data_IF_217803545312
#
_entry.id   IF_217803545312
#
_cell.length_a   1.000
_cell.length_b   1.000
_cell.length_c   1.000
_cell.angle_alpha   90.00
_cell.angle_beta   90.00
_cell.angle_gamma   90.00
#
_symmetry.space_group_name_H-M   'P 1'
#
loop_
_entity.id
_entity.type
_entity.pdbx_description
1 polymer ?
#
# COMPACT_ATOMS: atom_id res chain seq x y z
N UNK A 1 53.28 56.25 -74.48
CA UNK A 1 52.13 55.39 -74.61
C UNK A 1 51.30 55.05 -73.64
N UNK A 2 49.91 55.72 -73.21
CA UNK A 2 49.44 55.98 -72.50
C UNK A 2 48.53 54.11 -71.95
N UNK A 3 48.50 53.57 -71.03
CA UNK A 3 47.46 52.12 -71.11
C UNK A 3 46.63 52.46 -69.43
N UNK A 4 45.35 52.53 -69.43
CA UNK A 4 44.28 52.95 -68.56
C UNK A 4 44.80 51.76 -67.56
N UNK A 5 44.42 51.83 -66.41
CA UNK A 5 44.20 50.85 -65.54
C UNK A 5 42.67 51.38 -64.83
N UNK A 6 41.46 50.49 -65.04
CA UNK A 6 40.40 50.39 -64.26
C UNK A 6 40.68 49.99 -63.08
N UNK A 7 39.82 50.30 -62.12
CA UNK A 7 39.84 49.38 -61.16
C UNK A 7 38.46 48.85 -60.32
N UNK A 8 38.43 47.81 -60.38
CA UNK A 8 37.85 46.48 -60.32
C UNK A 8 37.33 47.02 -58.53
N UNK A 9 35.77 47.39 -58.50
CA UNK A 9 35.02 47.92 -57.37
C UNK A 9 34.40 45.83 -56.78
N UNK A 10 35.16 45.63 -55.74
CA UNK A 10 34.49 44.47 -54.88
C UNK A 10 33.78 44.64 -54.15
N UNK A 11 32.38 44.03 -54.23
CA UNK A 11 31.85 44.64 -53.65
C UNK A 11 31.29 43.27 -52.48
N UNK A 12 32.23 43.72 -51.42
CA UNK A 12 32.12 43.35 -49.82
C UNK A 12 30.98 43.64 -48.87
N UNK A 13 29.79 43.14 -49.47
CA UNK A 13 28.61 42.62 -48.01
C UNK A 13 27.79 42.01 -48.19
N UNK A 14 28.22 40.71 -49.18
CA UNK A 14 26.78 39.60 -49.67
C UNK A 14 27.17 38.95 -48.48
N UNK A 15 28.51 38.18 -48.00
CA UNK A 15 28.78 36.79 -47.59
C UNK A 15 28.35 37.01 -45.91
N UNK A 16 28.14 38.19 -45.24
CA UNK A 16 27.88 38.27 -43.70
C UNK A 16 26.39 38.25 -43.51
N UNK A 17 26.04 38.64 -44.64
CA UNK A 17 24.32 38.94 -44.05
C UNK A 17 23.54 37.48 -44.67
N UNK A 18 24.21 36.61 -45.35
CA UNK A 18 23.49 35.26 -45.44
C UNK A 18 24.08 33.99 -44.28
N UNK A 19 25.19 34.50 -43.92
CA UNK A 19 25.69 33.70 -42.65
C UNK A 19 24.48 34.59 -41.73
N UNK A 20 24.74 35.30 -41.08
CA UNK A 20 23.56 35.49 -39.99
C UNK A 20 21.96 35.02 -40.39
N UNK A 21 21.50 35.06 -41.74
CA UNK A 21 19.87 34.41 -41.72
C UNK A 21 20.54 32.83 -41.55
N UNK A 22 21.37 32.51 -41.65
CA UNK A 22 21.05 30.58 -42.12
C UNK A 22 21.72 30.82 -40.61
N UNK A 23 22.44 31.02 -39.83
CA UNK A 23 22.35 31.27 -38.07
C UNK A 23 21.02 31.03 -37.72
N UNK A 24 20.39 32.33 -38.15
CA UNK A 24 19.09 32.85 -37.25
C UNK A 24 17.99 31.60 -37.57
N UNK A 25 18.04 30.99 -38.82
CA UNK A 25 17.35 29.88 -39.60
C UNK A 25 17.48 28.69 -38.35
N UNK A 26 18.62 28.40 -38.09
CA UNK A 26 19.27 27.18 -37.44
C UNK A 26 18.71 27.40 -35.93
N UNK A 27 18.99 28.32 -36.13
CA UNK A 27 18.27 28.86 -34.37
C UNK A 27 16.82 28.49 -34.04
N UNK A 28 16.22 28.96 -34.56
CA UNK A 28 14.74 29.05 -35.27
C UNK A 28 14.36 27.43 -35.63
N UNK A 29 14.76 26.74 -36.11
CA UNK A 29 14.88 25.11 -36.41
C UNK A 29 14.74 24.63 -34.96
N UNK A 30 16.33 24.98 -34.17
CA UNK A 30 16.53 24.49 -32.92
C UNK A 30 15.38 24.51 -31.94
N UNK A 31 15.38 25.76 -31.45
CA UNK A 31 14.26 26.13 -31.18
C UNK A 31 12.69 25.19 -31.44
N UNK A 32 12.63 25.29 -32.97
CA UNK A 32 11.36 24.30 -32.56
C UNK A 32 10.95 22.77 -32.35
N UNK A 33 12.75 22.47 -33.07
CA UNK A 33 12.82 20.98 -32.61
C UNK A 33 12.53 20.43 -30.98
N UNK A 34 12.98 21.73 -30.34
CA UNK A 34 13.38 21.57 -28.61
C UNK A 34 11.84 21.46 -28.01
N UNK A 35 11.23 21.86 -28.62
CA UNK A 35 9.56 22.37 -27.65
C UNK A 35 8.79 20.68 -27.83
N UNK A 36 8.70 20.12 -28.79
CA UNK A 36 8.56 18.65 -28.90
C UNK A 36 8.80 17.55 -28.22
N UNK A 37 10.18 17.77 -27.32
CA UNK A 37 10.81 16.61 -26.54
C UNK A 37 10.66 17.17 -25.98
N UNK A 38 10.33 17.85 -25.02
CA UNK A 38 10.71 18.23 -23.20
C UNK A 38 9.67 17.56 -22.76
N UNK A 39 8.05 18.16 -22.83
CA UNK A 39 7.15 17.35 -22.35
C UNK A 39 6.92 16.03 -22.53
N UNK A 40 6.60 15.02 -23.10
CA UNK A 40 7.21 13.52 -23.16
C UNK A 40 8.10 12.94 -22.28
N UNK A 41 9.42 13.04 -22.12
CA UNK A 41 10.51 13.18 -21.59
C UNK A 41 10.55 13.46 -20.37
N UNK A 42 9.85 14.79 -20.40
CA UNK A 42 9.97 15.02 -18.48
C UNK A 42 8.86 14.18 -17.91
N UNK A 43 7.67 13.51 -18.25
CA UNK A 43 6.89 12.75 -17.90
C UNK A 43 7.63 11.31 -17.48
N UNK A 44 7.94 11.12 -18.33
CA UNK A 44 8.49 9.74 -18.35
C UNK A 44 9.22 9.52 -17.38
N UNK A 45 10.33 10.59 -17.54
CA UNK A 45 11.30 10.22 -15.86
C UNK A 45 10.52 10.81 -14.35
N UNK A 46 9.60 11.77 -14.49
CA UNK A 46 9.25 12.70 -13.27
C UNK A 46 8.23 11.43 -12.76
N UNK A 47 7.38 10.89 -13.81
CA UNK A 47 6.48 9.97 -13.54
C UNK A 47 6.65 8.74 -11.98
N UNK A 48 7.85 8.09 -12.75
CA UNK A 48 8.01 6.91 -11.77
C UNK A 48 8.65 7.30 -10.55
N UNK A 49 9.05 8.69 -10.26
CA UNK A 49 9.76 8.52 -9.12
C UNK A 49 8.66 9.67 -7.85
N UNK A 50 7.55 10.60 -9.03
CA UNK A 50 6.26 11.14 -8.17
C UNK A 50 5.57 9.40 -7.28
N UNK A 51 5.36 8.32 -8.14
CA UNK A 51 4.95 6.99 -7.92
C UNK A 51 5.29 6.28 -7.02
N UNK A 52 6.55 6.35 -6.66
CA UNK A 52 7.48 6.19 -5.59
C UNK A 52 7.43 6.82 -4.31
N UNK A 53 7.01 7.86 -4.52
CA UNK A 53 7.38 9.26 -3.39
C UNK A 53 6.30 8.60 -2.32
N UNK A 54 4.52 8.67 -3.45
CA UNK A 54 3.73 8.66 -3.42
C UNK A 54 3.42 7.12 -2.31
N UNK A 55 4.26 6.28 -2.61
CA UNK A 55 3.82 4.84 -2.24
C UNK A 55 4.30 4.94 -1.22
N UNK A 56 5.36 5.25 -1.16
CA UNK A 56 6.16 5.13 0.26
C UNK A 56 5.49 6.13 1.57
N UNK A 57 5.05 7.15 1.05
CA UNK A 57 3.87 8.06 2.29
C UNK A 57 2.81 7.33 2.43
N UNK A 58 2.43 7.03 1.63
CA UNK A 58 1.17 5.88 2.22
C UNK A 58 1.72 4.45 3.04
N UNK A 59 2.33 3.89 2.80
CA UNK A 59 3.42 2.99 3.37
C UNK A 59 3.95 3.81 4.90
N UNK A 60 4.14 4.81 5.29
CA UNK A 60 4.83 5.15 6.41
C UNK A 60 2.98 5.91 7.11
N UNK A 61 2.68 6.41 6.57
CA UNK A 61 1.26 6.51 6.97
C UNK A 61 0.71 5.36 7.64
N UNK A 62 0.74 4.07 6.77
CA UNK A 62 -0.04 2.96 7.18
C UNK A 62 0.48 2.54 8.38
N UNK A 63 1.87 2.49 8.71
CA UNK A 63 2.73 1.99 9.64
C UNK A 63 2.50 2.67 11.05
N UNK A 64 2.36 4.33 10.70
CA UNK A 64 2.38 5.12 12.25
C UNK A 64 0.96 4.91 12.30
N UNK A 65 -0.12 4.49 11.62
CA UNK A 65 -1.27 3.96 12.25
C UNK A 65 -1.54 2.79 12.90
N UNK A 66 -0.74 2.12 12.66
CA UNK A 66 -0.20 0.93 13.48
C UNK A 66 0.17 1.24 14.71
N UNK A 67 1.30 1.50 14.61
CA UNK A 67 1.72 2.01 15.68
C UNK A 67 1.17 2.71 16.78
N UNK A 68 0.54 4.00 16.40
CA UNK A 68 -0.57 4.76 16.78
C UNK A 68 -1.79 3.84 17.81
N UNK A 69 -2.09 2.70 17.29
CA UNK A 69 -2.64 2.41 18.13
C UNK A 69 -2.81 0.97 18.92
N UNK A 70 -1.51 0.46 18.74
CA UNK A 70 -0.41 0.01 20.01
C UNK A 70 -0.23 1.06 20.86
N UNK A 71 -0.46 2.22 20.54
CA UNK A 71 -0.52 3.54 21.93
C UNK A 71 -1.56 3.88 22.51
N UNK A 72 -3.09 3.36 21.95
CA UNK A 72 -4.26 4.27 21.98
C UNK A 72 -4.69 5.36 21.05
N UNK A 73 -3.66 5.61 20.59
CA UNK A 73 -3.97 7.24 19.91
C UNK A 73 -5.02 6.89 18.55
N UNK A 74 -5.68 7.85 18.18
CA UNK A 74 -6.63 7.55 17.07
C UNK A 74 -5.96 6.91 15.73
N UNK A 75 -5.99 6.40 14.62
CA UNK A 75 -5.33 6.09 13.27
C UNK A 75 -6.44 7.71 12.61
N UNK A 76 -5.63 8.33 11.77
CA UNK A 76 -5.53 9.28 10.82
C UNK A 76 -5.53 8.74 8.95
N UNK A 77 -6.20 9.00 8.27
CA UNK A 77 -5.71 8.20 7.03
C UNK A 77 -6.29 9.41 5.64
N UNK A 78 -5.26 9.25 5.00
CA UNK A 78 -5.57 10.52 4.01
C UNK A 78 -5.46 9.77 2.51
N UNK A 79 -6.64 10.00 1.84
CA UNK A 79 -6.28 9.38 0.74
C UNK A 79 -5.77 10.42 -0.27
N UNK A 80 -4.61 10.17 -1.39
CA UNK A 80 -4.45 11.05 -2.58
C UNK A 80 -5.48 11.08 -3.16
N UNK A 81 -6.08 12.08 -3.44
CA UNK A 81 -7.29 12.45 -4.28
C UNK A 81 -6.56 13.38 -5.77
N UNK A 82 -5.84 13.64 -5.89
CA UNK A 82 -5.15 14.01 -7.24
C UNK A 82 -3.47 14.31 -7.31
N UNK A 83 -3.28 14.24 -8.25
CA UNK A 83 -1.28 14.82 -8.48
C UNK A 83 -1.70 15.59 -9.81
N UNK A 84 -0.89 16.63 -9.73
CA UNK A 84 -1.05 17.90 -10.51
C UNK A 84 0.27 18.56 -10.75
N UNK A 85 1.13 18.27 -12.05
CA UNK A 85 2.34 19.01 -12.28
C UNK A 85 2.14 20.01 -12.73
N UNK A 86 2.59 21.23 -12.25
CA UNK A 86 2.75 22.16 -13.52
C UNK A 86 4.37 22.49 -13.96
N UNK A 87 4.20 22.86 -14.93
CA UNK A 87 6.07 22.62 -15.65
C UNK A 87 5.97 24.40 -16.27
N UNK A 88 7.20 25.12 -15.87
CA UNK A 88 7.60 26.26 -16.60
C UNK A 88 8.66 26.07 -17.36
N UNK A 89 9.17 27.25 -18.62
CA UNK A 89 10.32 26.84 -18.66
C UNK A 89 10.42 28.31 -18.71
N UNK A 90 10.91 28.83 -18.43
CA UNK A 90 11.56 30.24 -18.54
C UNK A 90 13.13 30.90 -19.10
N UNK A 91 13.13 31.06 -20.60
CA UNK A 91 14.33 31.55 -20.91
C UNK A 91 14.73 33.02 -21.19
N UNK A 92 15.85 33.06 -19.91
CA UNK A 92 16.44 34.66 -19.98
C UNK A 92 17.55 34.37 -21.05
N UNK A 93 17.68 35.60 -22.20
CA UNK A 93 18.47 35.79 -22.77
C UNK A 93 18.54 37.94 -23.05
N UNK A 94 19.93 37.61 -22.33
CA UNK A 94 20.52 38.95 -22.00
C UNK A 94 21.61 38.95 -23.09
N UNK A 95 21.74 40.31 -23.38
CA UNK A 95 23.12 40.67 -23.98
C UNK A 95 23.84 41.90 -23.60
N UNK A 96 24.59 42.17 -22.83
CA UNK A 96 25.53 42.79 -22.14
C UNK A 96 26.65 43.21 -23.32
N UNK A 97 26.50 44.69 -23.60
CA UNK A 97 27.29 45.62 -24.56
C UNK A 97 28.58 46.65 -22.93
N UNK A 98 29.69 46.24 -23.51
CA UNK A 98 30.67 46.96 -22.56
C UNK A 98 31.42 47.75 -23.45
N UNK A 99 31.53 49.37 -23.54
CA UNK A 99 31.93 49.87 -24.24
C UNK A 99 33.62 49.99 -23.72
N UNK A 100 34.78 50.05 -24.26
CA UNK A 100 35.87 50.16 -23.61
C UNK A 100 36.51 50.28 -24.53
N UNK A 101 37.27 51.98 -24.20
CA UNK A 101 37.57 52.48 -25.22
C UNK A 101 39.10 52.01 -25.78
N UNK A 102 38.92 51.26 -27.06
CA UNK A 102 39.93 50.09 -27.83
C UNK A 102 39.41 48.79 -28.45
N UNK A 103 37.92 48.43 -27.65
CA UNK A 103 37.15 47.05 -28.45
C UNK A 103 36.47 46.87 -27.50
N UNK A 104 34.93 46.89 -28.83
CA UNK A 104 33.94 46.82 -28.62
C UNK A 104 33.65 44.93 -27.78
N UNK A 105 33.44 44.58 -26.54
CA UNK A 105 33.23 43.10 -26.20
C UNK A 105 31.61 43.11 -25.79
N UNK A 106 31.25 42.23 -26.70
CA UNK A 106 29.73 41.56 -26.96
C UNK A 106 29.64 40.24 -25.86
N UNK A 107 29.29 40.39 -24.91
CA UNK A 107 28.58 39.12 -23.68
C UNK A 107 27.77 38.37 -24.63
N UNK A 108 27.22 37.90 -24.98
CA UNK A 108 25.75 36.96 -24.80
C UNK A 108 25.86 36.01 -23.75
N UNK A 109 24.70 36.24 -22.99
CA UNK A 109 24.03 35.19 -22.19
C UNK A 109 22.90 34.95 -22.38
N UNK A 110 22.89 33.65 -22.06
CA UNK A 110 21.47 32.87 -22.58
C UNK A 110 21.59 32.01 -21.54
N UNK A 111 20.11 31.97 -20.69
CA UNK A 111 20.04 30.77 -19.18
C UNK A 111 18.51 29.97 -20.00
N UNK A 112 18.18 29.03 -19.76
CA UNK A 112 17.24 28.06 -19.79
C UNK A 112 17.39 27.49 -18.40
N UNK A 113 15.96 28.06 -17.36
CA UNK A 113 15.94 27.51 -16.31
C UNK A 113 14.46 26.59 -16.63
N UNK A 114 14.31 25.45 -16.16
CA UNK A 114 13.23 24.77 -16.20
C UNK A 114 12.65 24.37 -14.83
N UNK A 115 11.42 24.62 -14.42
CA UNK A 115 11.36 24.40 -13.13
C UNK A 115 9.83 23.74 -13.10
N UNK A 116 9.77 22.64 -12.03
CA UNK A 116 8.61 21.41 -12.39
C UNK A 116 8.35 22.18 -10.77
N UNK A 117 6.78 22.16 -10.68
CA UNK A 117 6.30 22.38 -9.38
C UNK A 117 4.85 20.99 -9.29
N UNK A 118 5.62 20.10 -8.97
CA UNK A 118 4.01 18.92 -8.43
C UNK A 118 3.52 19.64 -7.05
N UNK A 119 2.00 19.35 -7.59
CA UNK A 119 1.08 19.72 -6.66
C UNK A 119 0.39 18.06 -6.02
N UNK A 120 0.30 17.88 -4.80
CA UNK A 120 -0.53 16.73 -4.11
C UNK A 120 -1.44 16.83 -4.01
N UNK A 121 -2.45 16.75 -3.83
CA UNK A 121 -3.75 16.56 -2.97
C UNK A 121 -4.36 15.69 -2.77
N UNK A 122 -4.51 15.97 -1.07
CA UNK A 122 -5.14 14.74 -0.21
C UNK A 122 -6.75 14.97 0.24
N UNK A 123 -6.93 13.91 0.42
CA UNK A 123 -8.58 14.18 0.74
C UNK A 123 -8.14 13.11 2.18
N UNK A 124 -9.00 13.97 3.53
CA UNK A 124 -9.08 12.67 4.74
C UNK A 124 -10.08 12.01 4.43
N UNK A 125 -9.58 10.55 4.66
CA UNK A 125 -10.81 9.51 4.55
C UNK A 125 -11.43 9.23 5.95
N UNK A 126 -12.82 10.16 6.04
CA UNK A 126 -13.49 10.44 7.64
C UNK A 126 -14.99 10.74 6.77
N UNK A 127 -15.90 10.69 7.99
CA UNK A 127 -17.23 10.77 7.60
C UNK A 127 -17.99 9.37 8.64
N UNK A 128 -19.21 9.27 8.24
CA UNK A 128 -20.21 8.48 8.44
C UNK A 128 -19.66 7.00 7.53
N UNK A 129 -19.63 6.96 6.02
CA UNK A 129 -19.51 6.40 5.17
C UNK A 129 -18.27 5.22 5.43
N UNK A 130 -16.79 6.13 5.83
CA UNK A 130 -15.55 5.89 5.76
C UNK A 130 -15.09 4.67 7.27
N UNK A 131 -16.31 5.34 7.80
CA UNK A 131 -16.32 5.05 9.64
C UNK A 131 -17.11 3.29 9.20
N UNK A 132 -18.49 3.09 8.87
CA UNK A 132 -18.80 2.29 8.61
C UNK A 132 -18.47 1.46 8.09
N UNK A 133 -17.18 1.19 7.07
CA UNK A 133 -16.47 0.64 5.76
C UNK A 133 -15.51 0.02 6.80
N UNK A 134 -15.11 0.85 7.36
CA UNK A 134 -13.71 0.35 7.99
C UNK A 134 -13.89 -0.56 9.39
N UNK A 135 -15.06 -0.34 9.83
CA UNK A 135 -15.77 -1.16 11.25
C UNK A 135 -16.45 -2.25 10.50
N UNK A 136 -17.00 -1.96 9.71
CA UNK A 136 -17.37 -3.56 8.90
C UNK A 136 -16.69 -4.84 8.61
N UNK A 137 -17.28 -5.88 9.14
CA UNK A 137 -16.27 -7.20 8.44
C UNK A 137 -15.99 -7.19 7.12
N UNK A 138 -14.61 -7.68 7.18
CA UNK A 138 -14.24 -8.00 5.53
C UNK A 138 -15.08 -9.38 5.20
N UNK A 139 -15.82 -9.20 3.99
CA UNK A 139 -16.73 -9.60 3.05
C UNK A 139 -15.68 -11.34 2.85
N UNK A 140 -16.70 -12.82 3.54
CA UNK A 140 -16.05 -13.34 3.08
C UNK A 140 -16.01 -13.87 1.58
N UNK A 141 -16.36 -13.00 0.30
CA UNK A 141 -16.04 -13.25 -0.81
C UNK A 141 -14.26 -12.59 -0.66
N UNK A 142 -13.86 -11.21 -0.13
CA UNK A 142 -13.06 -10.76 -0.33
C UNK A 142 -11.90 -11.61 0.11
N UNK A 143 -11.49 -12.58 1.22
CA UNK A 143 -10.95 -13.97 1.93
C UNK A 143 -11.27 -14.72 0.40
N UNK A 144 -11.82 -15.52 -0.28
CA UNK A 144 -12.16 -15.86 -1.49
C UNK A 144 -11.25 -15.38 -2.59
N UNK A 145 -11.09 -14.49 -2.69
CA UNK A 145 -10.58 -13.84 -4.18
C UNK A 145 -9.01 -14.03 -3.32
N UNK A 146 -8.60 -13.02 -2.40
CA UNK A 146 -7.25 -13.26 -2.01
C UNK A 146 -6.54 -14.31 -1.62
N UNK A 147 -7.28 -15.67 -1.38
CA UNK A 147 -7.24 -17.18 -1.59
C UNK A 147 -6.86 -17.67 -3.37
N UNK A 148 -7.54 -17.36 -4.09
CA UNK A 148 -7.76 -17.34 -5.67
C UNK A 148 -6.68 -17.24 -5.89
N UNK A 149 -6.06 -15.88 -5.46
CA UNK A 149 -5.27 -14.75 -6.57
C UNK A 149 -3.89 -15.51 -5.80
N UNK A 150 -3.59 -16.29 -5.25
CA UNK A 150 -2.38 -16.81 -4.75
C UNK A 150 -1.55 -16.47 -3.51
N UNK A 151 -2.84 -16.24 -3.11
CA UNK A 151 -2.34 -15.84 -1.36
C UNK A 151 -2.05 -16.94 -0.25
N UNK A 152 -1.47 -17.12 0.27
CA UNK A 152 -1.40 -18.23 1.62
C UNK A 152 -2.58 -18.02 2.06
N UNK A 153 -3.44 -19.45 1.91
CA UNK A 153 -4.76 -19.42 2.83
C UNK A 153 -4.37 -18.97 4.56
N UNK A 154 -3.54 -19.63 5.06
CA UNK A 154 -3.25 -19.29 6.60
C UNK A 154 -2.53 -18.42 6.67
N UNK A 155 -1.80 -17.45 5.75
CA UNK A 155 -1.70 -16.33 5.75
C UNK A 155 -4.02 -14.92 6.10
N UNK A 156 -4.28 -15.02 4.98
CA UNK A 156 -5.25 -14.91 4.88
C UNK A 156 -6.37 -14.97 6.05
N UNK A 157 -6.33 -15.68 6.47
CA UNK A 157 -6.88 -16.53 7.66
C UNK A 157 -7.10 -16.31 8.52
N UNK A 158 -5.45 -16.34 9.29
CA UNK A 158 -4.77 -15.54 10.48
C UNK A 158 -5.09 -14.48 10.48
N UNK A 159 -4.91 -13.70 9.45
CA UNK A 159 -5.36 -12.22 9.51
C UNK A 159 -6.86 -11.90 9.55
N UNK A 160 -7.50 -12.05 8.76
CA UNK A 160 -8.74 -11.74 8.23
C UNK A 160 -10.23 -12.23 9.29
N UNK A 161 -9.84 -13.75 10.18
CA UNK A 161 -10.51 -13.97 10.21
C UNK A 161 -10.06 -14.58 12.15
N UNK A 162 -11.37 -13.87 12.82
CA UNK A 162 -11.51 -13.54 14.21
C UNK A 162 -11.73 -15.19 14.88
N UNK A 163 -12.56 -15.75 14.00
CA UNK A 163 -13.55 -17.01 14.70
C UNK A 163 -13.44 -18.15 13.79
N UNK A 164 -13.78 -19.32 13.65
CA UNK A 164 -14.15 -20.49 13.06
C UNK A 164 -14.42 -21.17 13.83
N UNK A 165 -15.94 -21.16 13.45
CA UNK A 165 -16.94 -22.19 14.76
C UNK A 165 -16.44 -22.05 16.09
N UNK A 166 -15.87 -23.22 16.74
CA UNK A 166 -15.74 -22.70 18.45
C UNK A 166 -14.08 -22.22 18.76
N UNK A 167 -13.26 -22.25 17.37
CA UNK A 167 -12.00 -21.44 17.67
C UNK A 167 -11.69 -20.22 17.34
N UNK A 168 -11.04 -19.70 18.39
CA UNK A 168 -10.56 -18.52 18.48
C UNK A 168 -9.47 -18.12 17.82
N UNK A 169 -9.09 -16.90 17.62
CA UNK A 169 -8.23 -16.94 16.64
C UNK A 169 -8.01 -15.00 17.29
N UNK A 170 -7.35 -14.94 18.73
CA UNK A 170 -7.53 -13.92 19.61
C UNK A 170 -8.38 -12.80 19.34
N UNK A 171 -9.62 -13.45 19.52
CA UNK A 171 -10.74 -12.13 19.76
C UNK A 171 -10.80 -10.97 20.44
N UNK A 172 -10.19 -11.71 21.40
CA UNK A 172 -10.02 -10.12 22.14
C UNK A 172 -8.94 -8.97 21.56
N UNK A 173 -8.36 -9.27 20.63
CA UNK A 173 -7.26 -8.70 19.75
C UNK A 173 -7.72 -7.70 18.59
N UNK A 174 -8.94 -7.75 18.18
CA UNK A 174 -9.37 -7.02 17.13
C UNK A 174 -9.96 -5.41 17.93
N UNK A 175 -9.52 -5.05 18.75
CA UNK A 175 -9.71 -4.17 19.72
C UNK A 175 -8.35 -3.31 20.23
N UNK A 176 -8.46 -2.68 21.27
CA UNK A 176 -7.16 -2.02 21.71
C UNK A 176 -6.72 -3.30 22.69
N UNK A 177 -4.95 -3.22 22.67
CA UNK A 177 -4.42 -4.56 23.29
C UNK A 177 -5.11 -5.15 24.56
N UNK A 178 -5.47 -6.50 24.39
CA UNK A 178 -6.14 -6.57 25.70
C UNK A 178 -5.12 -6.96 26.94
N UNK A 179 -5.34 -6.98 28.34
CA UNK A 179 -4.98 -7.53 29.50
C UNK A 179 -4.30 -8.80 30.00
N UNK A 180 -5.34 -9.37 29.48
CA UNK A 180 -5.03 -10.77 29.27
C UNK A 180 -4.76 -11.55 27.81
N UNK A 181 -4.19 -12.66 28.04
CA UNK A 181 -3.60 -13.46 26.90
C UNK A 181 -4.80 -13.68 25.97
N UNK A 182 -4.94 -14.02 24.41
CA UNK A 182 -5.93 -14.50 23.99
C UNK A 182 -5.95 -16.06 23.85
N UNK A 183 -7.13 -16.55 23.40
CA UNK A 183 -7.03 -17.82 22.90
C UNK A 183 -6.44 -18.30 21.84
N UNK A 184 -5.39 -18.43 20.95
CA UNK A 184 -5.18 -19.30 19.70
C UNK A 184 -4.72 -20.25 19.15
N UNK A 185 -4.30 -20.80 19.98
CA UNK A 185 -3.27 -22.35 19.60
C UNK A 185 -4.11 -23.34 18.76
N UNK A 186 -5.15 -23.60 18.76
CA UNK A 186 -6.38 -24.43 17.84
C UNK A 186 -6.62 -23.96 16.55
N UNK A 187 -6.53 -22.36 16.49
CA UNK A 187 -7.12 -21.69 15.58
C UNK A 187 -5.76 -21.78 14.43
N UNK A 188 -4.54 -21.26 15.40
CA UNK A 188 -2.80 -21.21 14.52
C UNK A 188 -2.83 -22.86 13.83
N UNK A 189 -2.83 -24.25 14.81
CA UNK A 189 -3.18 -25.50 14.31
C UNK A 189 -3.95 -25.86 12.96
N UNK A 190 -5.19 -25.26 13.40
CA UNK A 190 -6.18 -25.25 11.87
C UNK A 190 -5.42 -24.62 10.65
N UNK A 191 -4.68 -23.50 10.64
CA UNK A 191 -4.43 -22.77 9.78
C UNK A 191 -3.49 -23.36 8.93
N UNK A 192 -2.15 -23.87 10.20
CA UNK A 192 -1.26 -24.80 9.40
C UNK A 192 -1.89 -25.59 8.61
N UNK A 193 -3.04 -26.71 8.89
CA UNK A 193 -3.65 -27.62 8.49
C UNK A 193 -4.05 -27.23 7.02
N UNK A 194 -4.67 -25.87 7.20
CA UNK A 194 -5.52 -25.97 5.64
C UNK A 194 -4.42 -25.14 4.52
N UNK A 195 -2.64 -24.67 4.91
CA UNK A 195 -1.84 -23.76 4.34
C UNK A 195 -1.01 -25.63 4.02
N UNK A 196 -1.35 -26.74 4.24
CA UNK A 196 -0.21 -28.23 4.29
C UNK A 196 -1.56 -28.23 3.17
N UNK A 197 -2.78 -28.81 3.37
CA UNK A 197 -3.92 -28.35 2.31
C UNK A 197 -3.48 -27.79 0.63
N UNK A 198 -3.53 -26.50 1.26
CA UNK A 198 -3.28 -25.65 -0.23
C UNK A 198 -2.17 -26.00 -0.71
N UNK A 199 -0.91 -26.68 0.04
CA UNK A 199 0.56 -26.66 -0.97
C UNK A 199 0.46 -27.75 -1.57
N UNK A 200 -0.42 -28.99 -0.84
CA UNK A 200 -0.91 -30.45 -1.64
C UNK A 200 -1.78 -30.39 -2.96
N UNK A 201 -2.47 -28.86 -3.17
CA UNK A 201 -3.50 -28.62 -3.94
C UNK A 201 -4.60 -30.28 -3.69
N UNK A 202 -4.97 -30.01 -2.33
CA UNK A 202 -6.01 -30.68 -1.41
C UNK A 202 -6.75 -29.84 -1.13
N UNK A 203 -6.62 -28.48 -1.18
CA UNK A 203 -8.00 -27.63 -1.05
C UNK A 203 -8.33 -26.87 -1.76
N UNK A 204 -9.82 -26.48 -1.77
CA UNK A 204 -10.21 -25.24 -2.63
C UNK A 204 -11.01 -24.60 -2.25
N UNK A 205 -11.25 -23.30 -2.10
CA UNK A 205 -12.09 -22.35 -1.90
C UNK A 205 -12.43 -21.81 -3.12
N UNK A 206 -13.92 -22.09 -2.80
CA UNK A 206 -15.17 -21.61 -4.56
C UNK A 206 -16.29 -21.09 -4.22
N UNK A 207 -16.79 -20.79 -5.35
CA UNK A 207 -18.43 -21.21 -4.79
C UNK A 207 -19.00 -21.59 -5.02
N UNK A 208 -19.92 -22.41 -4.90
CA UNK A 208 -21.01 -23.28 -5.15
C UNK A 208 -22.33 -22.78 -5.35
N UNK A 209 -22.95 -23.43 -6.50
CA UNK A 209 -24.15 -22.99 -6.82
C UNK A 209 -25.17 -23.44 -5.49
N UNK A 210 -26.24 -22.02 -5.34
CA UNK A 210 -27.24 -23.25 -4.46
C UNK A 210 -28.10 -23.85 -4.27
N UNK A 211 -28.45 -25.04 -4.01
CA UNK A 211 -29.36 -26.01 -3.90
C UNK A 211 -31.06 -25.17 -3.92
N UNK A 212 -31.58 -25.54 -5.13
CA UNK A 212 -32.78 -24.90 -5.05
C UNK A 212 -33.73 -25.28 -3.51
N UNK A 213 -34.39 -23.84 -3.45
CA UNK A 213 -35.67 -24.56 -1.89
C UNK A 213 -36.42 -25.86 -2.24
N UNK A 214 -36.90 -25.49 -1.00
CA UNK A 214 -38.12 -26.90 -0.69
C UNK A 214 -39.21 -26.64 -2.07
N UNK A 215 -39.38 -25.54 -2.36
CA UNK A 215 -40.41 -25.30 -3.86
C UNK A 215 -39.65 -25.51 -4.91
N UNK A 216 -38.82 -26.04 -5.29
CA UNK A 216 -37.78 -25.71 -6.52
C UNK A 216 -37.13 -24.58 -6.97
N UNK A 217 -37.32 -23.36 -6.10
CA UNK A 217 -36.87 -22.20 -7.33
C UNK A 217 -35.43 -22.02 -6.58
N UNK A 218 -34.44 -21.77 -7.67
CA UNK A 218 -33.02 -21.34 -7.35
C UNK A 218 -33.27 -20.53 -6.41
N UNK A 219 -32.18 -20.36 -5.35
CA UNK A 219 -32.12 -19.06 -4.40
C UNK A 219 -30.55 -18.26 -5.71
N UNK A 220 -30.78 -16.94 -5.61
CA UNK A 220 -30.26 -16.36 -6.17
C UNK A 220 -28.68 -15.99 -5.01
N UNK A 221 -27.80 -16.15 -5.85
CA UNK A 221 -26.04 -16.09 -4.92
C UNK A 221 -25.77 -17.47 -4.93
N UNK A 222 -24.28 -17.32 -4.55
CA UNK A 222 -23.60 -18.67 -4.48
C UNK A 222 -23.09 -18.76 -3.09
N UNK A 223 -23.32 -19.80 -3.07
CA UNK A 223 -22.60 -20.73 -1.51
C UNK A 223 -20.82 -20.45 -1.42
N UNK A 224 -20.80 -19.56 -0.73
CA UNK A 224 -19.11 -19.95 -0.45
C UNK A 224 -19.07 -21.38 0.18
N UNK A 225 -17.77 -22.06 -0.41
CA UNK A 225 -17.76 -23.62 0.20
C UNK A 225 -16.07 -23.48 0.31
N UNK A 226 -15.59 -24.51 1.00
CA UNK A 226 -14.09 -25.06 1.29
C UNK A 226 -14.71 -26.95 0.80
N UNK A 227 -14.17 -26.80 -0.38
CA UNK A 227 -13.53 -28.52 -0.86
C UNK A 227 -12.48 -28.62 -0.20
N UNK A 228 -12.58 -30.57 0.43
CA UNK A 228 -11.33 -31.22 0.14
C UNK A 228 -11.09 -31.55 -0.64
N UNK A 229 -10.34 -31.94 -1.68
CA UNK A 229 -9.90 -32.92 -3.11
C UNK A 229 -9.62 -34.19 -2.67
N UNK A 230 -10.12 -35.16 -3.29
CA UNK A 230 -9.98 -36.28 -3.43
C UNK A 230 -8.53 -36.85 -3.82
N UNK A 231 -8.03 -37.41 -2.21
CA UNK A 231 -6.86 -37.83 -2.30
C UNK A 231 -6.08 -36.93 -1.16
N UNK A 232 -6.98 -36.05 -0.78
CA UNK A 232 -6.23 -35.44 0.43
C UNK A 232 -5.65 -36.21 1.66
N UNK A 233 -4.06 -35.84 2.37
CA UNK A 233 -3.74 -36.61 3.64
C UNK A 233 -5.13 -36.80 4.78
N UNK A 234 -5.60 -38.08 5.00
CA UNK A 234 -6.43 -38.61 5.48
C UNK A 234 -6.13 -37.73 6.90
N UNK A 235 -5.03 -38.03 7.52
CA UNK A 235 -4.68 -37.46 8.95
C UNK A 235 -4.93 -35.60 9.19
N UNK A 236 -4.58 -35.47 8.13
CA UNK A 236 -4.89 -33.90 8.18
C UNK A 236 -6.02 -33.49 8.28
N UNK A 237 -6.80 -34.10 7.19
CA UNK A 237 -8.46 -33.92 6.96
C UNK A 237 -9.37 -34.62 7.80
N UNK A 238 -8.85 -35.45 9.14
CA UNK A 238 -9.75 -35.61 10.20
C UNK A 238 -9.32 -35.40 11.09
N UNK A 239 -7.85 -34.30 11.55
CA UNK A 239 -7.54 -33.71 12.54
C UNK A 239 -8.55 -32.05 12.19
N UNK A 240 -8.46 -31.81 10.89
CA UNK A 240 -9.20 -30.19 10.25
C UNK A 240 -10.55 -30.46 10.94
N UNK A 241 -11.05 -31.64 10.68
CA UNK A 241 -12.20 -31.83 10.78
C UNK A 241 -12.89 -31.73 12.60
N UNK A 242 -12.12 -32.52 13.29
CA UNK A 242 -12.15 -32.84 14.80
C UNK A 242 -11.77 -31.29 15.03
N UNK A 243 -10.76 -30.51 14.74
CA UNK A 243 -10.52 -29.05 15.68
C UNK A 243 -12.42 -28.12 15.06
N UNK A 244 -12.71 -27.94 13.67
CA UNK A 244 -13.37 -27.17 13.53
C UNK A 244 -15.24 -27.79 14.30
N UNK A 245 -14.85 -29.00 14.75
CA UNK A 245 -16.35 -29.85 15.48
C UNK A 245 -17.45 -30.42 14.34
N UNK A 246 -16.61 -30.85 13.36
CA UNK A 246 -17.63 -30.94 11.97
C UNK A 246 -17.12 -32.67 11.60
N UNK A 247 -17.11 -33.55 11.94
CA UNK A 247 -16.46 -35.31 12.20
C UNK A 247 -17.75 -35.64 11.71
N UNK A 248 -18.12 -35.75 10.78
CA UNK A 248 -19.29 -36.49 9.96
C UNK A 248 -19.71 -36.01 8.65
N UNK A 249 -19.06 -34.51 8.53
CA UNK A 249 -19.51 -33.96 7.45
C UNK A 249 -18.75 -34.27 6.06
N UNK A 250 -19.16 -34.34 4.79
CA UNK A 250 -18.91 -34.78 3.91
C UNK A 250 -17.27 -33.90 3.51
N UNK A 251 -17.29 -34.17 1.97
CA UNK A 251 -15.48 -33.56 2.07
C UNK A 251 -16.03 -31.67 1.43
N UNK A 252 -17.47 -31.28 1.23
CA UNK A 252 -17.51 -29.59 1.06
C UNK A 252 -18.06 -29.29 2.24
N UNK A 253 -17.44 -28.00 3.16
CA UNK A 253 -17.71 -27.12 4.22
C UNK A 253 -18.12 -26.29 3.03
N UNK A 254 -19.59 -25.67 3.95
CA UNK A 254 -20.35 -24.68 3.54
C UNK A 254 -19.76 -23.33 4.15
N UNK A 255 -19.31 -21.93 3.74
CA UNK A 255 -18.95 -21.01 4.72
C UNK A 255 -20.50 -20.00 5.16
N UNK A 256 -20.67 -19.79 5.90
CA UNK A 256 -21.41 -18.91 6.40
C UNK A 256 -20.84 -17.86 7.90
N UNK A 257 -21.27 -16.71 7.99
CA UNK A 257 -21.60 -15.86 8.99
C UNK A 257 -22.36 -15.60 9.82
N UNK A 258 -23.25 -16.95 9.70
CA UNK A 258 -23.97 -17.18 11.12
C UNK A 258 -23.95 -18.01 11.86
N UNK A 259 -23.60 -17.73 13.07
CA UNK A 259 -23.24 -18.68 14.07
C UNK A 259 -24.43 -19.25 14.82
N UNK A 260 -25.43 -18.55 14.68
CA UNK A 260 -27.03 -19.03 15.20
C UNK A 260 -27.41 -20.14 15.01
N UNK A 261 -27.74 -20.34 13.36
CA UNK A 261 -28.47 -20.73 12.50
C UNK A 261 -27.36 -22.01 11.82
N UNK A 262 -25.80 -21.87 12.56
CA UNK A 262 -24.97 -22.78 11.11
C UNK A 262 -25.50 -24.16 11.16
N UNK A 263 -25.45 -24.58 9.97
CA UNK A 263 -25.63 -25.92 9.45
C UNK A 263 -24.78 -27.26 9.97
N UNK A 264 -25.25 -28.14 10.46
CA UNK A 264 -23.90 -29.12 11.16
C UNK A 264 -22.74 -29.42 10.57
N UNK A 265 -22.83 -29.25 9.17
CA UNK A 265 -21.81 -29.34 8.12
C UNK A 265 -20.99 -28.03 7.87
N UNK A 266 -21.52 -27.36 8.50
CA UNK A 266 -21.59 -25.53 8.01
C UNK A 266 -20.03 -25.01 9.13
N UNK A 267 -19.21 -24.35 7.85
CA UNK A 267 -18.15 -23.50 8.93
C UNK A 267 -18.56 -22.53 9.14
N UNK A 268 -19.22 -21.78 9.96
CA UNK A 268 -19.19 -20.82 10.22
C UNK A 268 -18.08 -20.01 10.36
N UNK A 269 -17.88 -18.52 9.88
CA UNK A 269 -16.72 -17.84 9.87
C UNK A 269 -17.46 -16.32 10.09
N UNK A 270 -16.81 -16.05 11.38
CA UNK A 270 -15.96 -14.15 11.66
C UNK A 270 -14.95 -13.75 11.19
N UNK A 271 -15.31 -12.99 10.41
CA UNK A 271 -14.13 -11.91 10.12
C UNK A 271 -13.92 -10.56 11.36
N UNK A 272 -12.89 -9.84 11.01
CA UNK A 272 -12.34 -9.36 11.61
C UNK A 272 -12.90 -8.01 10.58
N UNK A 273 -13.27 -6.70 11.25
CA UNK A 273 -13.35 -5.34 10.23
C UNK A 273 -11.84 -5.17 10.10
N UNK A 274 -11.49 -4.24 8.90
CA UNK A 274 -10.21 -3.62 8.50
C UNK A 274 -9.46 -2.83 9.83
N UNK A 275 -10.45 -2.11 10.54
CA UNK A 275 -10.17 -1.82 12.15
C UNK A 275 -9.83 -2.58 12.86
N UNK A 276 -10.25 -4.05 13.11
CA UNK A 276 -10.00 -4.66 14.00
C UNK A 276 -8.58 -5.78 13.18
N UNK A 277 -8.18 -5.84 11.67
CA UNK A 277 -7.00 -6.32 11.46
C UNK A 277 -5.89 -5.32 12.12
N UNK A 278 -6.01 -3.91 11.88
CA UNK A 278 -4.94 -2.84 12.47
C UNK A 278 -4.87 -2.83 13.98
N UNK A 279 -5.82 -3.27 14.54
CA UNK A 279 -5.36 -3.87 16.14
C UNK A 279 -4.55 -5.25 16.41
N UNK A 280 -5.08 -6.01 15.81
CA UNK A 280 -4.41 -7.16 15.46
C UNK A 280 -3.42 -7.67 15.66
N UNK A 281 -2.95 -6.97 14.29
CA UNK A 281 -1.44 -6.75 13.57
C UNK A 281 -0.84 -5.41 14.46
N UNK A 282 -0.77 -4.85 15.08
CA UNK A 282 -0.48 -3.59 15.98
C UNK A 282 0.12 -3.94 17.49
N UNK A 283 -0.41 -5.11 18.13
CA UNK A 283 0.02 -5.66 19.31
C UNK A 283 1.32 -6.28 19.11
N UNK A 284 1.46 -6.41 17.80
CA UNK A 284 3.53 -7.09 17.67
C UNK A 284 4.25 -6.13 17.66
N UNK A 285 3.90 -4.86 18.02
CA UNK A 285 4.80 -3.39 17.59
C UNK A 285 5.64 -3.54 18.73
N UNK A 286 6.77 -3.92 18.67
CA UNK A 286 7.71 -3.08 19.93
C UNK A 286 7.50 -2.19 20.16
N UNK A 287 7.86 -1.94 21.77
CA UNK A 287 7.57 -0.82 22.57
C UNK A 287 8.64 -0.13 23.24
N UNK A 288 9.55 0.39 22.94
CA UNK A 288 10.49 0.80 23.92
C UNK A 288 10.93 1.11 25.15
N UNK A 289 11.62 0.14 25.89
CA UNK A 289 11.48 0.20 27.33
C UNK A 289 11.32 1.37 28.20
N UNK A 290 11.58 2.29 27.88
CA UNK A 290 10.88 3.94 28.18
C UNK A 290 9.72 3.95 28.40
N UNK A 291 9.18 3.24 27.21
CA UNK A 291 7.48 3.93 26.90
C UNK A 291 6.68 2.86 27.74
N UNK A 292 7.50 2.10 27.69
CA UNK A 292 6.72 0.84 28.63
C UNK A 292 6.78 1.15 30.28
N UNK A 293 7.94 1.53 30.78
CA UNK A 293 8.01 2.38 32.15
C UNK A 293 7.27 3.38 32.38
N UNK A 294 7.14 4.50 31.10
CA UNK A 294 6.33 5.18 32.02
C UNK A 294 5.01 4.85 31.07
N UNK A 295 4.32 3.62 31.20
CA UNK A 295 3.28 3.35 31.21
C UNK A 295 2.37 3.93 29.95
N UNK A 296 3.00 4.05 28.77
CA UNK A 296 2.09 4.33 27.60
C UNK A 296 1.64 3.64 26.92
N UNK A 297 1.79 2.03 27.19
CA UNK A 297 1.28 1.04 26.54
C UNK A 297 0.36 -0.22 27.43
N UNK A 298 -0.43 -0.70 26.80
CA UNK A 298 -1.09 -1.65 27.63
C UNK A 298 -0.27 -3.27 27.54
N UNK A 299 0.21 -3.48 28.52
CA UNK A 299 0.74 -4.83 28.84
C UNK A 299 -0.11 -5.95 28.70
N UNK A 300 -0.27 -7.14 27.76
CA UNK A 300 -0.97 -8.06 28.03
C UNK A 300 -0.30 -9.37 29.45
N UNK A 301 -1.15 -9.79 30.20
CA UNK A 301 -0.32 -10.74 31.16
C UNK A 301 -1.08 -12.02 30.46
N UNK A 302 -0.20 -13.17 30.41
CA UNK A 302 -0.62 -14.66 30.87
C UNK A 302 -1.00 -14.72 32.31
N UNK A 303 -1.73 -16.44 31.86
CA UNK A 303 -2.10 -16.51 33.34
C UNK A 303 -1.30 -16.58 34.75
N UNK A 304 0.15 -16.14 34.56
CA UNK A 304 1.20 -16.66 35.26
C UNK A 304 1.35 -15.29 36.00
N UNK A 305 0.92 -14.20 34.87
CA UNK A 305 1.10 -12.80 35.49
C UNK A 305 2.63 -12.68 34.68
N UNK A 306 3.20 -13.08 33.84
CA UNK A 306 4.21 -12.54 33.05
C UNK A 306 3.36 -11.91 31.87
N UNK A 307 4.26 -11.14 31.23
CA UNK A 307 4.24 -10.12 30.43
C UNK A 307 4.33 -11.15 28.94
N UNK A 308 2.95 -11.51 28.30
CA UNK A 308 2.46 -12.44 27.20
C UNK A 308 3.19 -11.74 25.99
N UNK A 309 4.03 -12.91 25.03
CA UNK A 309 4.44 -12.52 24.22
C UNK A 309 3.62 -12.66 22.59
N UNK A 310 3.69 -11.30 22.18
CA UNK A 310 2.21 -11.26 20.97
C UNK A 310 3.35 -12.21 19.84
N UNK A 311 4.14 -12.49 20.01
CA UNK A 311 5.20 -13.07 18.74
C UNK A 311 4.49 -14.70 18.82
N UNK A 312 4.00 -14.71 19.35
CA UNK A 312 3.23 -16.22 19.64
C UNK A 312 2.02 -16.46 19.05
N UNK A 313 1.45 -15.04 18.73
CA UNK A 313 0.23 -15.54 17.86
C UNK A 313 0.54 -14.68 16.50
N UNK A 314 1.11 -13.27 15.85
CA UNK A 314 1.49 -12.96 14.86
C UNK A 314 2.87 -13.30 14.50
N UNK A 315 4.12 -13.56 15.35
CA UNK A 315 5.13 -13.41 14.96
C UNK A 315 5.62 -13.98 13.81
N UNK A 316 5.39 -15.16 13.37
CA UNK A 316 5.39 -15.90 11.87
C UNK A 316 4.76 -14.92 10.97
N UNK A 317 4.23 -13.95 11.01
CA UNK A 317 3.19 -13.18 9.93
C UNK A 317 3.74 -11.92 9.70
N UNK A 318 4.01 -10.88 11.19
CA UNK A 318 3.89 -9.51 11.45
C UNK A 318 4.83 -9.03 11.99
N UNK A 319 5.52 -8.03 12.49
CA UNK A 319 6.53 -7.84 13.40
C UNK A 319 6.92 -6.32 13.15
N UNK A 320 6.68 -5.32 13.98
CA UNK A 320 6.88 -4.21 13.76
C UNK A 320 8.24 -3.89 14.83
N UNK A 321 9.29 -3.41 14.43
CA UNK A 321 10.76 -3.06 15.35
C UNK A 321 10.69 -1.51 15.79
N UNK A 322 11.28 -1.80 16.92
CA UNK A 322 12.00 -0.33 17.35
C UNK A 322 13.53 0.20 17.33
N UNK A 323 13.42 1.33 17.15
CA UNK A 323 14.82 1.36 17.90
C UNK A 323 14.74 2.89 18.21
N UNK A 324 16.25 3.64 18.54
CA UNK A 324 16.69 4.91 18.70
C UNK A 324 16.21 5.78 17.39
N UNK A 325 17.05 5.56 16.52
CA UNK A 325 17.65 6.25 15.74
C UNK A 325 16.56 5.41 14.19
N UNK A 326 17.02 6.26 13.24
CA UNK A 326 16.86 5.86 11.92
C UNK A 326 17.51 4.82 11.23
N UNK A 327 16.11 3.51 10.95
CA UNK A 327 17.20 2.49 10.63
C UNK A 327 17.75 2.39 8.96
N UNK A 328 18.60 2.16 8.74
CA UNK A 328 19.58 1.93 7.66
C UNK A 328 18.45 1.04 6.33
N UNK A 329 18.53 -0.09 6.85
CA UNK A 329 17.67 -1.13 6.51
C UNK A 329 16.55 -1.45 6.35
N UNK A 330 15.61 -0.38 6.37
CA UNK A 330 14.00 -0.82 6.68
C UNK A 330 13.21 -0.22 5.20
N UNK A 331 12.11 -1.31 4.74
CA UNK A 331 11.14 -1.39 4.35
C UNK A 331 10.59 -0.22 4.30
N UNK A 332 10.42 -0.25 5.28
CA UNK A 332 9.49 1.45 5.84
C UNK A 332 9.50 1.64 7.40
N UNK A 333 9.55 2.64 7.83
CA UNK A 333 9.97 3.40 9.10
C UNK A 333 9.80 4.72 9.09
N UNK A 334 9.11 5.22 10.30
CA UNK A 334 8.11 6.43 10.89
C UNK A 334 8.57 6.57 12.37
N UNK A 335 8.89 8.05 12.12
CA UNK A 335 9.26 8.36 13.74
C UNK A 335 7.90 8.60 14.41
N UNK A 336 7.81 8.03 15.75
CA UNK A 336 6.54 8.52 16.98
C UNK A 336 7.58 8.54 18.23
N UNK A 337 6.98 9.52 18.79
CA UNK A 337 6.83 9.32 20.54
C UNK A 337 8.51 9.31 20.35
N UNK A 338 9.21 9.76 19.95
CA UNK A 338 11.26 9.83 20.00
C UNK A 338 11.59 8.67 19.46
N UNK A 339 11.07 7.93 18.72
CA UNK A 339 11.76 6.16 18.84
C UNK A 339 11.18 6.28 17.02
N UNK A 340 11.88 5.87 16.72
CA UNK A 340 11.46 4.66 15.23
C UNK A 340 11.10 3.30 15.18
N UNK A 341 9.89 3.58 14.86
CA UNK A 341 9.18 1.65 14.18
C UNK A 341 9.26 1.35 12.74
N UNK A 342 9.36 0.54 12.79
CA UNK A 342 9.74 0.21 11.33
C UNK A 342 9.57 -1.51 10.82
N UNK A 343 9.54 -2.17 9.86
CA UNK A 343 9.59 -3.00 9.16
C UNK A 343 11.14 -3.72 8.34
N UNK A 344 11.68 -4.40 8.91
CA UNK A 344 12.59 -4.88 8.28
C UNK A 344 13.19 -5.08 6.62
N UNK A 345 13.71 -4.44 5.27
CA UNK A 345 13.72 -4.81 4.55
C UNK A 345 13.86 -6.46 4.07
N UNK A 346 14.77 -7.42 4.62
CA UNK A 346 14.43 -8.59 4.86
C UNK A 346 13.73 -9.62 5.68
N UNK A 347 12.79 -8.86 5.68
CA UNK A 347 11.79 -9.46 6.79
C UNK A 347 10.66 -9.73 5.87
N UNK A 348 10.71 -11.07 4.93
CA UNK A 348 9.55 -10.80 4.09
C UNK A 348 8.46 -11.26 4.13
N UNK A 349 8.19 -12.00 5.76
CA UNK A 349 6.60 -12.28 6.02
C UNK A 349 6.02 -11.09 6.51
N UNK A 350 6.57 -10.15 6.92
CA UNK A 350 6.19 -9.41 7.94
C UNK A 350 5.42 -7.76 6.52
N UNK A 351 6.93 -8.08 5.07
CA UNK A 351 6.16 -7.17 3.75
C UNK A 351 5.02 -7.61 3.54
N UNK A 352 5.55 -8.96 2.91
CA UNK A 352 4.12 -9.89 2.71
C UNK A 352 2.38 -9.41 3.36
N UNK A 353 2.49 -9.28 4.56
CA UNK A 353 1.82 -8.92 5.75
C UNK A 353 0.79 -7.90 5.53
N UNK A 354 1.83 -6.89 5.13
CA UNK A 354 2.10 -5.74 4.97
C UNK A 354 1.13 -5.30 3.52
N UNK A 355 1.76 -6.07 2.70
CA UNK A 355 1.24 -5.98 1.10
C UNK A 355 -0.49 -6.32 1.14
N UNK A 356 -0.45 -7.49 1.94
CA UNK A 356 -1.89 -7.82 2.21
C UNK A 356 -3.07 -7.23 2.88
N UNK A 357 -2.29 -6.14 3.96
CA UNK A 357 -3.26 -4.92 4.64
C UNK A 357 -3.31 -3.88 3.67
N UNK A 358 -2.23 -3.34 2.83
CA UNK A 358 -2.24 -2.56 1.59
C UNK A 358 -3.68 -2.66 0.67
N UNK A 359 -3.69 -4.10 0.55
CA UNK A 359 -4.85 -4.63 -0.86
C UNK A 359 -5.91 -4.41 -0.26
N UNK A 360 -6.43 -5.06 1.42
CA UNK A 360 -7.72 -5.32 2.20
C UNK A 360 -8.17 -4.07 1.94
N UNK A 361 -7.24 -2.89 2.11
CA UNK A 361 -7.64 -1.46 2.63
C UNK A 361 -8.44 -1.15 1.06
N UNK A 362 -7.34 -1.30 0.42
CA UNK A 362 -7.69 -0.64 -0.87
C UNK A 362 -9.43 -0.77 -1.71
N UNK A 363 -9.25 -2.28 -1.57
CA UNK A 363 -10.45 -3.30 -1.27
C UNK A 363 -11.74 -2.56 -0.93
N UNK A 364 -11.31 -1.75 0.62
CA UNK A 364 -12.90 -1.43 1.34
C UNK A 364 -12.89 -0.22 1.33
N UNK A 365 -11.84 0.52 1.05
CA UNK A 365 -11.87 2.41 0.57
C UNK A 365 -12.48 2.66 -0.72
N UNK A 366 -11.59 1.38 -1.96
CA UNK A 366 -12.32 2.02 -2.71
C UNK A 366 -13.40 1.90 -3.36
N UNK A 367 -14.19 1.68 -2.39
CA UNK A 367 -15.82 1.43 -2.63
C UNK A 367 -16.34 2.77 -2.09
N UNK A 368 -15.80 3.87 -1.69
CA UNK A 368 -16.05 5.04 -1.15
C UNK A 368 -15.64 6.41 -2.03
N UNK A 369 -17.02 6.94 -2.94
CA UNK A 369 -16.90 8.01 -3.89
C UNK A 369 -15.81 8.96 -3.21
N UNK A 370 -14.77 9.57 -3.72
CA UNK A 370 -13.75 10.55 -3.48
C UNK A 370 -14.56 11.83 -3.29
N UNK A 371 -14.48 12.36 -2.10
CA UNK A 371 -14.77 14.04 -1.63
C UNK A 371 -14.34 14.78 -2.43
N UNK A 372 -14.36 15.79 -2.87
CA UNK A 372 -13.31 17.46 -3.59
C UNK A 372 -12.42 17.07 -2.65
N UNK A 373 -11.15 17.43 -2.68
CA UNK A 373 -9.59 17.34 -1.91
C UNK A 373 -10.26 18.92 -1.16
N UNK A 374 -9.89 18.38 0.33
CA UNK A 374 -9.70 19.05 1.13
C UNK A 374 -8.30 19.95 1.47
N UNK A 375 -7.61 19.65 1.14
CA UNK A 375 -6.23 19.94 1.36
C UNK A 375 -5.14 20.05 0.11
N UNK A 376 -4.73 21.08 -0.30
CA UNK A 376 -3.65 20.76 -1.44
C UNK A 376 -2.36 21.74 -0.76
N UNK A 377 -1.32 20.83 -1.16
CA UNK A 377 0.24 21.10 -0.94
C UNK A 377 0.71 20.78 -1.76
N UNK A 378 1.43 22.46 -1.78
CA UNK A 378 2.24 22.47 -3.03
C UNK A 378 3.60 22.09 -2.52
N UNK A 379 4.04 20.93 -3.33
CA UNK A 379 5.46 20.44 -3.17
C UNK A 379 6.47 21.02 -4.19
N UNK A 380 7.18 22.19 -4.11
CA UNK A 380 8.19 23.08 -4.22
C UNK A 380 8.28 24.36 -4.04
N UNK A 381 9.26 24.75 -3.35
CA UNK A 381 9.46 25.96 -3.47
C UNK A 381 10.40 26.02 -3.44
#
# INVERSE_FOLDING_TARGET
MLVSLHPDFVREGEPIMIQIKSVLLAVVLCVAMGCRAVGPTSLQQTHPQYNHAISRSLDEQFLLNLVRLKYRDNPYFLGVASVTTQQSVESDVSASVKLIRGGDTLTPSAGITYKETPTISYSPLSGDQFLKQILSPVPLEAVLILTQSGWSVQRVVSVCVERANGLDNASNASGPTPTREPRFEQFAEMTEILRELQVADALELGAATCEPDADGHMKEGHDLVLQLKPGAPADSVARLKELLGVQGAGDQLRLTNDFLNRPKDGLAVRTRSMMGILFYLSHNAEVPPPHQAAGLVTQTQSAEGKVFDWNEVTGGLFRVRSSTSRPANAFVAVPYRGAWFYIADNDLESKSTFMLLTQLFNLQAGQIKTVAPALTIGVGG
#
